data_IF_109277125041
#
_entry.id   IF_109277125041
#
_cell.length_a   1.000
_cell.length_b   1.000
_cell.length_c   1.000
_cell.angle_alpha   90.00
_cell.angle_beta   90.00
_cell.angle_gamma   90.00
#
_symmetry.space_group_name_H-M   'P 1'
#
loop_
_entity.id
_entity.type
_entity.pdbx_description
1 polymer ?
#
# COMPACT_ATOMS: atom_id res chain seq x y z
N UNK A 1 -9.21 6.77 -3.08
CA UNK A 1 -8.60 5.91 -1.50
C UNK A 1 -9.53 6.46 -0.61
N UNK A 2 -9.17 7.87 -0.20
CA UNK A 2 -9.66 8.47 0.40
C UNK A 2 -11.21 8.99 0.71
N UNK A 3 -12.47 9.53 1.37
CA UNK A 3 -13.62 10.16 1.44
C UNK A 3 -13.09 11.59 1.10
N UNK A 4 -13.96 12.32 0.23
CA UNK A 4 -13.58 13.76 -0.25
C UNK A 4 -13.34 14.38 0.95
N UNK A 5 -11.70 15.40 0.87
CA UNK A 5 -11.85 16.42 2.29
C UNK A 5 -10.75 15.76 3.55
N UNK A 6 -11.14 14.64 3.68
CA UNK A 6 -10.71 13.70 4.64
C UNK A 6 -9.36 12.67 4.96
N UNK A 7 -8.73 13.22 3.92
CA UNK A 7 -7.55 12.57 3.28
C UNK A 7 -6.26 13.61 4.80
N UNK A 8 -5.58 12.48 5.98
CA UNK A 8 -4.79 12.92 6.77
C UNK A 8 -3.73 13.64 6.35
N UNK A 9 -2.97 14.51 6.70
CA UNK A 9 -1.99 15.18 6.27
C UNK A 9 -1.35 15.48 4.85
N UNK A 10 -2.23 16.09 4.64
CA UNK A 10 -2.48 16.77 3.67
C UNK A 10 -1.12 17.25 2.80
N UNK A 11 -0.41 17.10 1.80
CA UNK A 11 0.82 18.37 2.11
C UNK A 11 0.53 18.91 0.27
N UNK A 12 1.25 20.51 0.85
CA UNK A 12 1.41 21.00 -0.86
C UNK A 12 1.76 20.56 -1.62
N UNK A 13 3.16 19.85 -1.83
CA UNK A 13 3.72 19.22 -2.46
C UNK A 13 2.77 17.80 -3.40
N UNK A 14 1.96 17.18 -2.50
CA UNK A 14 1.41 16.04 -3.20
C UNK A 14 0.23 16.26 -4.18
N UNK A 15 0.52 15.86 -5.49
CA UNK A 15 -0.88 16.62 -5.86
C UNK A 15 -1.01 15.50 -6.93
N UNK A 16 -1.66 14.84 -6.33
CA UNK A 16 -2.29 13.59 -7.11
C UNK A 16 -3.33 13.21 -5.27
N UNK A 17 -4.56 12.38 -5.55
CA UNK A 17 -5.52 11.35 -5.11
C UNK A 17 -4.87 10.10 -4.94
N UNK A 18 -4.75 9.67 -3.88
CA UNK A 18 -3.88 8.21 -4.02
C UNK A 18 -5.22 7.56 -4.57
N UNK A 19 -5.12 6.50 -5.18
CA UNK A 19 -6.18 5.16 -5.60
C UNK A 19 -5.57 3.85 -5.65
N UNK A 20 -6.82 3.11 -5.72
CA UNK A 20 -6.67 1.39 -6.06
C UNK A 20 -6.35 1.52 -7.43
N UNK A 21 -6.15 0.45 -7.73
CA UNK A 21 -6.46 -0.42 -8.79
C UNK A 21 -6.69 -1.70 -9.09
N UNK A 22 -7.69 -2.33 -9.06
CA UNK A 22 -7.82 -3.84 -9.38
C UNK A 22 -7.74 -4.70 -10.70
N UNK A 23 -6.83 -5.69 -10.07
CA UNK A 23 -6.78 -6.52 -11.48
C UNK A 23 -7.24 -7.95 -11.08
N UNK A 24 -8.51 -8.11 -11.31
CA UNK A 24 -9.27 -9.30 -11.15
C UNK A 24 -9.13 -10.55 -12.75
N UNK A 25 -8.36 -11.67 -12.09
CA UNK A 25 -8.98 -12.68 -13.23
C UNK A 25 -10.00 -13.04 -13.73
N UNK A 26 -9.89 -13.31 -15.07
CA UNK A 26 -11.25 -13.85 -15.68
C UNK A 26 -11.27 -15.77 -14.65
N UNK A 27 -10.02 -16.22 -14.89
CA UNK A 27 -10.54 -17.22 -14.43
C UNK A 27 -9.49 -17.43 -12.67
N UNK A 28 -10.45 -17.04 -11.77
CA UNK A 28 -9.14 -16.90 -10.17
C UNK A 28 -9.41 -18.36 -10.21
N UNK A 29 -8.14 -18.33 -9.43
CA UNK A 29 -8.02 -20.12 -8.96
C UNK A 29 -7.85 -20.18 -7.19
N UNK A 30 -7.59 -18.74 -6.81
CA UNK A 30 -7.45 -18.80 -5.13
C UNK A 30 -8.66 -17.10 -5.08
N UNK A 31 -9.08 -17.35 -4.05
CA UNK A 31 -9.80 -16.42 -3.33
C UNK A 31 -8.56 -14.92 -2.79
N UNK A 32 -7.50 -15.40 -2.87
CA UNK A 32 -6.57 -14.71 -2.26
C UNK A 32 -5.90 -13.10 -3.01
N UNK A 33 -5.71 -12.07 -1.68
CA UNK A 33 -5.87 -11.08 -2.65
C UNK A 33 -3.83 -10.57 -2.99
N UNK A 34 -3.42 -9.55 -3.43
CA UNK A 34 -1.77 -9.62 -3.06
C UNK A 34 -1.92 -7.83 -3.59
N UNK A 35 -2.14 -7.16 -2.42
CA UNK A 35 -1.66 -5.65 -2.59
C UNK A 35 -0.18 -5.69 -2.84
N UNK A 36 -0.42 -4.69 -3.35
CA UNK A 36 1.12 -4.17 -4.44
C UNK A 36 1.42 -2.81 -4.10
N UNK A 37 2.54 -2.03 -3.97
CA UNK A 37 3.40 -1.29 -3.33
C UNK A 37 4.96 -0.59 -4.45
N UNK A 38 4.57 -0.12 -5.04
CA UNK A 38 5.85 0.10 -5.99
C UNK A 38 6.69 0.69 -4.87
N UNK A 39 7.94 0.78 -5.76
CA UNK A 39 9.25 1.71 -5.19
C UNK A 39 9.38 2.90 -5.71
N UNK A 40 10.18 4.10 -5.64
CA UNK A 40 10.42 5.06 -6.21
C UNK A 40 10.74 6.39 -4.60
N UNK A 41 11.50 5.53 -3.56
CA UNK A 41 12.51 6.16 -3.04
C UNK A 41 11.20 7.18 -1.98
N UNK A 42 10.31 7.29 -1.80
CA UNK A 42 9.35 7.83 -1.58
C UNK A 42 8.83 9.04 -2.49
N UNK A 43 10.11 9.66 -3.69
CA UNK A 43 9.92 11.02 -4.03
C UNK A 43 8.81 10.68 -5.18
N UNK A 44 8.43 9.76 -5.97
CA UNK A 44 7.55 9.38 -6.66
C UNK A 44 7.30 7.70 -6.21
N UNK A 45 6.33 7.21 -6.87
CA UNK A 45 5.94 5.94 -7.39
C UNK A 45 5.68 5.28 -8.00
N UNK A 46 6.85 4.53 -8.52
CA UNK A 46 6.81 3.55 -9.77
C UNK A 46 5.77 2.51 -10.13
N UNK A 47 4.40 3.22 -10.37
CA UNK A 47 3.60 2.61 -10.58
C UNK A 47 3.54 1.84 -11.87
N UNK A 48 4.20 1.87 -12.85
CA UNK A 48 3.99 1.58 -14.31
C UNK A 48 5.51 -0.04 -14.49
N UNK A 49 6.48 0.65 -13.80
CA UNK A 49 7.60 0.16 -13.91
C UNK A 49 7.34 -1.53 -12.80
N UNK A 50 7.16 -1.24 -11.90
CA UNK A 50 7.02 -2.38 -10.71
C UNK A 50 5.45 -3.01 -10.28
N UNK A 51 4.51 -2.43 -9.85
CA UNK A 51 3.19 -2.40 -9.25
C UNK A 51 2.45 -3.14 -10.82
N UNK A 52 2.39 -2.49 -11.69
CA UNK A 52 1.39 -2.88 -12.96
C UNK A 52 1.81 -4.28 -13.60
N UNK A 53 3.15 -4.56 -14.12
CA UNK A 53 3.58 -5.39 -14.82
C UNK A 53 3.57 -6.86 -13.74
N UNK A 54 3.51 -6.39 -12.34
CA UNK A 54 3.39 -7.24 -11.43
C UNK A 54 1.75 -7.95 -11.07
N UNK A 55 0.95 -6.98 -11.41
CA UNK A 55 -0.28 -7.06 -11.34
C UNK A 55 -0.61 -8.32 -12.43
N UNK A 56 -0.44 -7.52 -13.70
CA UNK A 56 -0.31 -8.11 -14.53
C UNK A 56 0.06 -10.01 -14.50
N UNK A 57 1.38 -9.89 -14.50
CA UNK A 57 1.67 -11.48 -13.92
C UNK A 57 0.35 -12.27 -13.03
N UNK A 58 0.40 -11.74 -12.07
CA UNK A 58 0.12 -12.44 -11.17
C UNK A 58 -1.97 -12.84 -11.22
N UNK A 59 -2.39 -11.81 -11.99
CA UNK A 59 -3.62 -11.84 -12.96
C UNK A 59 -3.65 -12.75 -13.73
N UNK A 60 -2.78 -13.12 -14.45
CA UNK A 60 -2.07 -14.75 -15.42
C UNK A 60 -2.04 -15.67 -15.10
N UNK A 61 -1.66 -15.89 -13.43
CA UNK A 61 -1.87 -16.85 -12.64
C UNK A 61 -3.07 -17.31 -12.15
N UNK A 62 -4.04 -16.33 -12.33
CA UNK A 62 -5.39 -16.56 -11.12
C UNK A 62 -5.43 -16.16 -10.19
N UNK A 63 -4.57 -15.55 -9.28
CA UNK A 63 -4.48 -14.49 -8.23
C UNK A 63 -4.66 -12.90 -8.74
N UNK A 64 -5.87 -12.50 -7.90
CA UNK A 64 -6.20 -10.57 -7.78
C UNK A 64 -5.17 -9.98 -6.98
N UNK A 65 -5.13 -9.17 -7.86
CA UNK A 65 -3.61 -7.99 -7.39
C UNK A 65 -4.42 -6.72 -7.80
N UNK A 66 -3.93 -6.07 -5.99
CA UNK A 66 -4.48 -4.26 -6.00
C UNK A 66 -3.20 -3.73 -5.98
N UNK A 67 -2.91 -2.78 -6.99
CA UNK A 67 -2.08 -2.37 -7.08
C UNK A 67 -2.39 -1.19 -6.22
N UNK A 68 -1.32 -0.22 -5.19
CA UNK A 68 -1.76 1.11 -4.73
C UNK A 68 -0.83 2.05 -5.40
N UNK A 69 -1.19 2.78 -5.84
CA UNK A 69 -0.74 4.65 -6.07
C UNK A 69 -1.02 5.44 -4.79
N UNK A 70 -0.06 5.14 -4.20
CA UNK A 70 0.51 6.05 -2.29
C UNK A 70 0.40 7.72 -3.10
N UNK A 71 0.72 8.32 -1.78
CA UNK A 71 0.80 9.39 -2.10
C UNK A 71 2.87 10.07 -2.06
N UNK A 72 2.79 10.93 -3.39
CA UNK A 72 4.39 11.06 -3.41
C UNK A 72 4.12 12.40 -4.11
N UNK A 73 5.23 13.48 -3.86
CA UNK A 73 6.06 13.05 -3.22
C UNK A 73 5.97 12.79 -1.53
N UNK A 74 7.33 13.04 -0.69
CA UNK A 74 7.14 12.35 0.74
C UNK A 74 6.85 14.04 0.90
N UNK A 75 6.33 13.47 1.99
CA UNK A 75 6.12 15.08 2.92
C UNK A 75 7.46 15.90 3.01
N UNK A 76 6.87 17.14 3.32
CA UNK A 76 8.60 17.96 3.68
C UNK A 76 8.49 17.78 5.23
N UNK A 77 7.43 17.75 5.67
CA UNK A 77 8.41 17.58 7.33
C UNK A 77 7.33 16.28 7.64
N UNK A 78 8.46 15.62 9.26
CA UNK A 78 8.19 14.38 9.67
C UNK A 78 8.71 13.27 9.26
N UNK A 79 8.16 11.95 9.13
CA UNK A 79 9.19 10.74 8.73
C UNK A 79 8.81 10.74 7.02
N UNK A 80 9.35 10.31 6.12
CA UNK A 80 9.56 10.68 4.58
C UNK A 80 8.25 9.26 4.15
N UNK A 81 8.19 8.24 5.05
CA UNK A 81 7.31 6.83 4.82
C UNK A 81 5.71 6.99 5.29
N UNK A 82 5.40 8.95 5.80
CA UNK A 82 4.13 8.75 6.74
C UNK A 82 3.07 8.74 5.49
N UNK A 83 3.06 9.51 4.59
CA UNK A 83 1.40 9.79 4.02
C UNK A 83 1.77 8.28 3.18
N UNK A 84 2.69 7.45 2.88
CA UNK A 84 2.81 6.04 2.18
C UNK A 84 2.07 5.39 2.73
N UNK A 85 2.43 5.27 4.30
CA UNK A 85 1.88 4.17 5.52
C UNK A 85 0.65 4.69 5.82
N UNK A 86 0.78 5.47 5.63
CA UNK A 86 -1.58 5.99 5.82
C UNK A 86 -1.90 5.21 4.51
N UNK A 87 -1.88 5.54 3.46
CA UNK A 87 -2.07 5.45 2.47
C UNK A 87 -2.20 3.63 1.90
N UNK A 88 -1.37 3.06 2.61
CA UNK A 88 -1.37 1.66 2.52
C UNK A 88 -2.16 0.90 3.69
N UNK A 89 -2.61 1.49 5.23
CA UNK A 89 -3.11 1.00 5.89
C UNK A 89 -4.65 1.44 5.47
N UNK A 90 -4.76 2.47 4.80
CA UNK A 90 -6.54 2.12 4.54
C UNK A 90 -6.59 1.56 3.24
N UNK A 91 -5.15 1.39 1.88
CA UNK A 91 -5.66 0.35 0.67
C UNK A 91 -6.21 -1.35 1.53
N UNK A 92 -5.20 -1.51 2.80
CA UNK A 92 -5.17 -2.63 3.09
C UNK A 92 -6.88 -2.98 3.95
N UNK A 93 -7.28 -1.71 4.71
CA UNK A 93 -9.07 -2.10 5.19
C UNK A 93 -9.82 -1.77 3.84
N UNK A 94 -9.58 -0.90 2.90
CA UNK A 94 -10.63 -0.96 1.45
C UNK A 94 -10.78 -2.40 1.43
N UNK A 95 -9.42 -2.63 0.93
CA UNK A 95 -10.10 -4.31 -0.07
C UNK A 95 -10.27 -4.93 0.60
N UNK A 96 -9.83 -4.84 2.03
CA UNK A 96 -10.56 -5.87 2.73
C UNK A 96 -12.40 -5.52 2.79
N UNK A 97 -12.41 -4.50 3.09
CA UNK A 97 -14.45 -4.32 3.17
C UNK A 97 -14.49 -4.90 1.32
N UNK A 98 -13.63 -4.15 0.39
CA UNK A 98 -14.56 -4.78 -0.62
C UNK A 98 -14.18 -6.26 -1.04
N UNK A 99 -13.69 -6.58 -0.78
CA UNK A 99 -13.27 -8.27 -1.16
C UNK A 99 -14.69 -9.16 -1.15
N UNK A 100 -15.52 -9.25 0.09
CA UNK A 100 -16.97 -9.91 -0.66
C UNK A 100 -17.55 -9.69 -1.11
N UNK A 101 -17.75 -8.22 -1.80
CA UNK A 101 -18.69 -7.90 -2.76
C UNK A 101 -18.17 -8.54 -4.57
N UNK A 102 -16.54 -8.78 -3.99
CA UNK A 102 -16.19 -9.30 -5.78
C UNK A 102 -15.29 -10.96 -5.13
N UNK A 103 -16.18 -11.54 -4.06
CA UNK A 103 -16.05 -12.93 -4.32
C UNK A 103 -14.65 -13.37 -3.74
N UNK A 104 -14.14 -12.28 -2.73
CA UNK A 104 -12.76 -12.83 -2.13
C UNK A 104 -12.73 -12.70 -0.91
N UNK A 105 -11.71 -13.44 -0.21
CA UNK A 105 -12.00 -13.47 1.24
C UNK A 105 -11.33 -12.47 1.73
N UNK A 106 -11.72 -12.29 2.28
CA UNK A 106 -11.31 -10.70 3.37
C UNK A 106 -9.80 -11.03 4.47
N UNK A 107 -10.03 -11.99 4.88
CA UNK A 107 -8.97 -12.58 5.94
C UNK A 107 -7.60 -12.94 4.82
N UNK A 108 -7.91 -13.17 3.28
CA UNK A 108 -6.44 -13.70 2.77
C UNK A 108 -5.99 -12.54 2.13
N UNK A 109 -4.99 -11.50 2.38
CA UNK A 109 -4.85 -10.84 2.34
C UNK A 109 -3.26 -10.73 2.54
N UNK A 110 -2.66 -10.31 0.97
CA UNK A 110 -0.82 -10.07 1.49
C UNK A 110 -0.31 -8.49 0.78
N UNK A 111 0.79 -8.50 1.82
CA UNK A 111 1.48 -7.31 0.73
C UNK A 111 2.67 -7.24 0.06
N UNK A 112 2.84 -6.93 -0.72
CA UNK A 112 4.13 -7.33 -1.28
C UNK A 112 4.88 -5.89 -1.80
N UNK A 113 5.88 -5.46 -2.19
CA UNK A 113 6.42 -4.00 -2.79
C UNK A 113 7.75 -4.00 -3.13
N UNK A 114 7.80 -3.15 -3.48
CA UNK A 114 9.94 -2.73 -4.52
C UNK A 114 10.18 -1.81 -3.37
N UNK A 115 11.73 -1.46 -3.45
CA UNK A 115 12.84 -0.68 -2.80
C UNK A 115 12.05 0.28 -1.95
N UNK A 116 11.57 1.25 -2.19
CA UNK A 116 10.68 1.87 -0.87
C UNK A 116 9.73 1.46 -0.87
N UNK A 117 8.68 0.66 -1.48
CA UNK A 117 7.39 -0.20 -1.04
C UNK A 117 7.97 -1.19 -0.60
N UNK A 118 9.28 -2.12 -0.72
CA UNK A 118 10.07 -3.17 0.18
C UNK A 118 9.48 -2.46 1.55
N UNK A 119 10.24 -1.35 1.92
CA UNK A 119 10.06 -0.67 3.10
C UNK A 119 8.76 -0.53 3.64
N UNK A 120 7.70 -0.41 2.78
CA UNK A 120 6.50 0.31 3.03
C UNK A 120 5.42 -1.04 3.63
N UNK A 121 6.38 -2.41 2.81
CA UNK A 121 5.47 -3.61 2.85
C UNK A 121 5.97 -3.90 4.44
N UNK A 122 6.91 -3.50 4.99
CA UNK A 122 8.00 -3.98 5.95
C UNK A 122 6.67 -3.22 7.18
N UNK A 123 7.11 -2.17 7.24
CA UNK A 123 5.76 -1.20 7.68
C UNK A 123 4.42 -1.45 8.60
N UNK A 124 3.98 -2.02 6.89
CA UNK A 124 2.25 -2.09 7.02
C UNK A 124 2.17 -3.95 7.81
N UNK A 125 3.11 -4.80 7.24
CA UNK A 125 3.49 -5.97 8.21
C UNK A 125 3.56 -6.21 9.50
N UNK A 126 4.80 -5.34 10.20
CA UNK A 126 4.68 -5.02 11.90
C UNK A 126 4.14 -4.03 12.43
N UNK A 127 3.30 -3.32 11.71
CA UNK A 127 3.15 -2.44 12.50
C UNK A 127 1.49 -2.39 12.37
N UNK A 128 0.62 -3.40 11.90
CA UNK A 128 -0.49 -3.90 11.61
C UNK A 128 -1.40 -2.98 13.09
N UNK A 129 -1.04 -3.03 14.04
CA UNK A 129 -1.70 -2.40 15.31
C UNK A 129 -1.95 -0.97 16.20
N UNK A 130 -0.52 -0.28 15.17
CA UNK A 130 -0.26 0.61 15.05
C UNK A 130 -0.95 1.68 14.16
N UNK A 131 -1.68 2.54 14.71
CA UNK A 131 -2.59 3.98 13.58
C UNK A 131 -1.73 4.27 12.85
N UNK A 132 -1.55 4.91 11.80
CA UNK A 132 -1.14 5.96 11.10
C UNK A 132 -1.71 6.86 10.71
N UNK A 133 -2.78 6.83 11.56
CA UNK A 133 -3.91 8.48 11.16
C UNK A 133 -5.24 7.82 12.09
N UNK A 134 -5.81 9.09 12.42
CA UNK A 134 -7.06 8.58 13.54
C UNK A 134 -7.69 8.14 12.26
N UNK A 135 -8.91 7.57 12.84
CA UNK A 135 -10.16 6.90 11.62
C UNK A 135 -10.67 8.05 11.51
N UNK A 136 -11.05 7.86 9.72
CA UNK A 136 -12.14 9.13 9.10
C UNK A 136 -13.43 8.00 8.69
N UNK A 137 -13.53 7.27 8.70
CA UNK A 137 -14.86 6.44 8.20
C UNK A 137 -14.88 4.74 9.05
N UNK A 138 -16.20 4.53 8.48
CA UNK A 138 -16.45 2.83 9.17
C UNK A 138 -15.38 1.81 8.64
N UNK A 139 -14.98 2.38 7.32
CA UNK A 139 -13.71 1.03 6.93
C UNK A 139 -12.56 1.01 7.86
N UNK A 140 -12.23 2.14 8.45
CA UNK A 140 -11.28 2.31 9.55
C UNK A 140 -11.08 1.88 10.73
N UNK A 141 -12.34 1.08 10.94
CA UNK A 141 -12.34 0.05 12.07
C UNK A 141 -12.14 -1.40 11.64
N UNK A 142 -11.78 -2.00 10.41
CA UNK A 142 -11.06 -3.01 9.80
C UNK A 142 -9.59 -3.22 10.10
N UNK A 143 -9.34 -4.31 10.33
CA UNK A 143 -7.85 -4.40 10.91
C UNK A 143 -7.25 -4.55 9.96
N UNK A 144 -5.80 -3.92 9.50
CA UNK A 144 -4.56 -3.90 8.47
C UNK A 144 -3.85 -5.10 9.14
N UNK A 145 -3.98 -6.08 9.66
CA UNK A 145 -3.67 -7.21 9.60
C UNK A 145 -3.28 -8.37 8.22
N UNK A 146 -2.48 -8.74 8.09
CA UNK A 146 -1.95 -9.21 6.59
C UNK A 146 -1.53 -10.87 6.76
N UNK A 147 -1.24 -11.74 5.77
CA UNK A 147 -1.14 -13.48 6.10
C UNK A 147 0.00 -13.60 5.80
N UNK A 148 0.44 -12.70 4.48
CA UNK A 148 1.81 -12.73 4.38
C UNK A 148 2.41 -11.39 3.80
N UNK A 149 3.71 -11.10 3.65
CA UNK A 149 4.29 -9.77 3.32
C UNK A 149 5.50 -10.56 2.41
N UNK A 150 5.88 -9.46 1.30
CA UNK A 150 6.86 -10.04 0.18
C UNK A 150 7.77 -8.72 0.56
N UNK A 151 8.53 -7.95 1.28
CA UNK A 151 9.19 -7.04 0.89
C UNK A 151 10.66 -7.62 -0.10
N UNK A 152 10.33 -6.74 -1.15
CA UNK A 152 11.48 -7.07 -2.25
C UNK A 152 12.53 -5.98 -2.23
N UNK A 153 13.96 -6.49 -2.10
CA UNK A 153 15.04 -5.06 -1.83
C UNK A 153 14.58 -4.03 -0.85
N UNK A 154 14.22 -4.29 0.33
CA UNK A 154 13.50 -3.14 0.67
C UNK A 154 14.73 -2.27 0.77
N UNK A 155 14.32 -1.03 0.53
CA UNK A 155 15.31 0.46 0.80
C UNK A 155 15.04 0.21 2.77
N UNK A 156 16.51 0.94 3.43
CA UNK A 156 16.09 1.57 4.57
C UNK A 156 15.82 0.70 5.44
N UNK A 157 15.43 -0.61 5.13
CA UNK A 157 15.55 -1.77 6.29
C UNK A 157 16.74 -2.32 7.35
N UNK A 158 17.45 -1.71 6.65
CA UNK A 158 19.07 -2.46 7.50
C UNK A 158 19.66 -1.09 7.90
N UNK A 159 18.96 0.14 7.64
CA UNK A 159 19.73 0.93 7.99
C UNK A 159 19.14 1.88 9.56
N UNK A 160 19.82 2.16 10.30
CA UNK A 160 19.47 2.93 11.98
C UNK A 160 19.12 4.55 11.22
N UNK A 161 18.08 5.02 10.89
CA UNK A 161 17.40 5.78 10.33
C UNK A 161 17.35 6.27 9.16
N UNK A 162 16.26 4.86 9.72
CA UNK A 162 15.22 5.19 7.71
C UNK A 162 14.65 6.69 7.64
N UNK A 163 14.47 7.17 8.91
CA UNK A 163 13.84 8.60 9.26
C UNK A 163 14.69 9.45 8.89
N UNK A 164 16.13 8.66 8.04
CA UNK A 164 17.18 10.17 8.40
C UNK A 164 16.61 11.17 7.29
N UNK A 165 16.52 12.72 7.66
CA UNK A 165 16.10 13.75 6.53
C UNK A 165 16.99 13.58 5.52
N UNK A 166 16.71 13.71 4.18
CA UNK A 166 17.23 13.37 3.26
C UNK A 166 18.74 14.20 3.49
N UNK A 167 19.80 13.44 3.53
CA UNK A 167 20.90 13.35 2.42
C UNK A 167 20.83 13.08 0.75
N UNK A 168 20.49 14.50 0.49
CA UNK A 168 20.23 14.35 -0.95
C UNK A 168 19.50 13.73 -1.57
#
# INVERSE_FOLDING_TARGET
>A
LWPAGRMPDRQPNQNYEPYLVWYIPEKPTTKAIQVIVAGGGYGFCNYVGEAEPVAYYLNQKGMTAVAVKYRCPRPQNGPKHLSAWQDAQRAIRKVRAEAPARGLDPNRIGIMGFSAGGHLTLMAATNAKTPAYAPVDEIDKLPCTLQWACPIYPAYALTDGADRPNTT
#
